data_IF_111962636373
#
_entry.id   IF_111962636373
#
_cell.length_a   1.000
_cell.length_b   1.000
_cell.length_c   1.000
_cell.angle_alpha   90.00
_cell.angle_beta   90.00
_cell.angle_gamma   90.00
#
_symmetry.space_group_name_H-M   'P 1'
#
loop_
_entity.id
_entity.type
_entity.pdbx_description
1 polymer ?
#
# COMPACT_ATOMS: atom_id res chain seq x y z
N UNK A 1 18.44 -30.76 12.37
CA UNK A 1 17.84 -30.02 10.98
C UNK A 1 16.90 -29.44 11.12
N UNK A 2 17.67 -28.18 11.22
CA UNK A 2 16.01 -27.08 11.33
C UNK A 2 15.45 -26.71 10.53
N UNK A 3 13.91 -26.90 10.50
CA UNK A 3 12.99 -26.36 9.85
C UNK A 3 12.82 -24.87 9.03
N UNK A 4 13.33 -25.09 7.85
CA UNK A 4 13.09 -23.21 7.26
C UNK A 4 11.62 -23.09 7.56
N UNK A 5 10.92 -21.90 8.62
CA UNK A 5 9.82 -21.42 8.50
C UNK A 5 9.32 -21.28 7.11
N UNK A 6 8.49 -21.63 6.22
CA UNK A 6 8.12 -21.55 4.96
C UNK A 6 7.29 -20.42 4.87
N UNK A 7 8.34 -19.23 4.81
CA UNK A 7 7.96 -18.31 4.60
C UNK A 7 6.99 -17.54 3.75
N UNK A 8 5.62 -17.13 4.01
CA UNK A 8 4.26 -16.75 3.41
C UNK A 8 5.83 -16.21 1.83
N UNK A 9 4.44 -16.52 0.58
CA UNK A 9 5.33 -15.88 -0.77
C UNK A 9 5.50 -14.31 -0.73
N UNK A 10 6.70 -13.67 -0.75
CA UNK A 10 7.18 -12.51 -0.86
C UNK A 10 6.20 -11.60 -1.49
N UNK A 11 5.61 -10.65 -1.23
CA UNK A 11 4.46 -9.62 -2.45
C UNK A 11 5.33 -9.05 -3.29
N UNK A 12 5.75 -10.46 -4.17
CA UNK A 12 6.14 -9.74 -5.58
C UNK A 12 7.63 -8.61 -5.19
N UNK A 13 8.58 -8.00 -6.55
CA UNK A 13 9.41 -7.80 -6.22
C UNK A 13 8.82 -6.20 -5.79
N UNK A 14 9.73 -5.29 -5.28
CA UNK A 14 8.96 -4.10 -3.94
C UNK A 14 10.53 -3.27 -4.20
N UNK A 15 10.23 -1.54 -4.89
CA UNK A 15 11.26 -0.77 -4.79
C UNK A 15 10.32 0.31 -3.35
N UNK A 16 11.79 0.81 -2.96
CA UNK A 16 11.31 1.80 -1.44
C UNK A 16 11.73 3.08 -2.64
N UNK A 17 10.82 3.96 -2.58
CA UNK A 17 10.87 5.65 -2.85
C UNK A 17 10.80 5.82 -1.47
N UNK A 18 11.72 7.01 -1.47
CA UNK A 18 11.13 7.98 -0.28
C UNK A 18 10.52 9.43 -0.92
N UNK A 19 9.97 9.79 -0.56
CA UNK A 19 8.38 10.89 -0.76
C UNK A 19 8.81 12.21 0.26
N UNK A 20 9.04 13.26 -0.17
CA UNK A 20 9.31 14.19 0.46
C UNK A 20 7.66 14.80 -0.27
N UNK A 21 6.94 15.13 1.47
CA UNK A 21 5.43 15.82 0.92
C UNK A 21 5.46 17.36 2.20
N UNK A 22 4.67 18.27 1.83
CA UNK A 22 4.47 19.34 2.59
C UNK A 22 3.62 18.49 4.43
N UNK A 23 3.92 18.97 5.11
CA UNK A 23 3.76 18.55 6.80
C UNK A 23 2.22 18.21 6.49
N UNK A 24 1.55 18.86 6.14
CA UNK A 24 -0.21 19.09 6.43
C UNK A 24 -0.68 18.14 5.28
N UNK A 25 -0.06 17.68 4.53
CA UNK A 25 -0.68 16.91 3.14
C UNK A 25 -0.09 15.33 3.44
N UNK A 26 0.90 15.53 4.34
CA UNK A 26 1.36 14.12 4.79
C UNK A 26 0.33 14.00 6.44
N UNK A 27 0.38 14.64 7.08
CA UNK A 27 -0.91 14.48 7.96
C UNK A 27 -2.39 14.34 7.63
N UNK A 28 -2.88 14.70 6.71
CA UNK A 28 -4.31 14.75 5.86
C UNK A 28 -4.56 13.29 5.34
N UNK A 29 -3.25 12.95 4.67
CA UNK A 29 -3.10 11.31 3.83
C UNK A 29 -3.33 10.05 4.66
N UNK A 30 -2.43 10.62 6.06
CA UNK A 30 -2.37 9.85 7.04
C UNK A 30 -3.64 9.42 7.50
N UNK A 31 -4.58 10.42 8.26
CA UNK A 31 -5.90 10.53 8.62
C UNK A 31 -6.67 9.31 7.94
N UNK A 32 -6.74 10.25 6.67
CA UNK A 32 -7.63 9.28 5.91
C UNK A 32 -7.12 7.72 5.44
N UNK A 33 -5.90 7.30 5.92
CA UNK A 33 -5.25 6.05 5.48
C UNK A 33 -5.94 5.59 6.74
N UNK A 34 -6.38 5.62 7.75
CA UNK A 34 -6.78 5.34 9.16
C UNK A 34 -8.16 4.98 8.84
N UNK A 35 -9.02 5.96 8.30
CA UNK A 35 -10.10 5.86 8.07
C UNK A 35 -10.64 4.49 7.38
N UNK A 36 -10.25 4.00 6.48
CA UNK A 36 -10.16 2.83 5.29
C UNK A 36 -8.99 1.64 5.81
N UNK A 37 -8.37 1.77 7.17
CA UNK A 37 -7.95 0.70 7.59
C UNK A 37 -6.53 0.36 6.87
N UNK A 38 -6.31 1.25 6.06
CA UNK A 38 -4.47 1.17 5.39
C UNK A 38 -3.39 1.80 6.10
N UNK A 39 -2.64 1.57 5.45
CA UNK A 39 -1.27 2.17 5.75
C UNK A 39 -1.18 3.15 4.84
N UNK A 40 -0.04 4.38 5.26
CA UNK A 40 -0.33 5.54 4.25
C UNK A 40 0.68 5.17 3.57
N UNK A 41 1.48 4.03 2.86
CA UNK A 41 2.10 3.46 1.70
C UNK A 41 0.95 2.55 1.22
N UNK A 42 0.07 2.33 1.84
CA UNK A 42 -0.43 1.63 0.84
C UNK A 42 -2.12 2.40 0.55
N UNK A 43 -2.63 3.52 1.47
CA UNK A 43 -3.30 4.37 0.41
C UNK A 43 -3.14 5.51 -0.40
N UNK A 44 -1.36 5.65 -0.83
CA UNK A 44 -0.48 6.07 -1.76
C UNK A 44 -0.62 5.42 -2.83
N UNK A 45 -1.00 4.33 -2.53
CA UNK A 45 -0.57 3.35 -3.69
C UNK A 45 -1.74 2.52 -4.31
N UNK A 46 -2.74 2.89 -3.92
CA UNK A 46 -4.05 2.93 -4.29
C UNK A 46 -4.89 4.09 -5.01
N UNK A 47 -4.30 5.40 -4.71
CA UNK A 47 -4.63 6.70 -5.18
C UNK A 47 -3.54 6.81 -6.38
N UNK A 48 -2.21 5.94 -6.51
CA UNK A 48 -1.63 6.01 -7.74
C UNK A 48 -1.97 5.56 -8.89
N UNK A 49 -2.10 4.08 -8.36
CA UNK A 49 -2.59 2.89 -9.60
C UNK A 49 -4.25 3.18 -9.93
N UNK A 50 -5.47 4.21 -8.98
CA UNK A 50 -6.59 4.70 -9.47
C UNK A 50 -6.62 5.59 -10.47
N UNK A 51 -5.39 6.84 -10.58
CA UNK A 51 -5.13 7.80 -10.94
C UNK A 51 -4.11 7.03 -12.63
N UNK A 52 -3.06 6.35 -12.48
CA UNK A 52 -2.42 5.54 -13.27
C UNK A 52 -3.75 5.05 -14.58
N UNK A 53 -4.57 4.38 -13.61
CA UNK A 53 -5.88 3.87 -14.46
C UNK A 53 -6.78 4.52 -15.08
N UNK A 54 -7.03 5.60 -14.83
CA UNK A 54 -7.64 6.80 -15.15
C UNK A 54 -7.11 7.28 -16.57
N UNK A 55 -5.91 7.45 -16.35
CA UNK A 55 -4.82 7.77 -17.58
C UNK A 55 -4.48 6.85 -18.89
N UNK A 56 -5.17 5.23 -18.59
CA UNK A 56 -4.90 4.44 -19.40
C UNK A 56 -3.57 3.62 -19.25
N UNK A 57 -3.29 3.92 -18.20
CA UNK A 57 -1.66 3.17 -17.84
C UNK A 57 -2.56 1.68 -16.77
N UNK A 58 -2.80 0.87 -17.16
CA UNK A 58 -3.08 -0.21 -16.39
C UNK A 58 -1.96 -0.46 -15.23
N UNK A 59 -2.59 -0.33 -14.00
CA UNK A 59 -1.64 -1.10 -13.28
C UNK A 59 -2.44 -1.89 -12.41
N UNK A 60 -2.36 -3.10 -12.14
CA UNK A 60 -3.34 -3.63 -10.81
C UNK A 60 -2.55 -3.81 -9.48
N UNK A 61 -3.03 -2.78 -8.59
CA UNK A 61 -2.51 -2.79 -7.29
C UNK A 61 -4.02 -3.37 -6.53
N UNK A 62 -3.44 -5.03 -6.01
CA UNK A 62 -4.87 -5.79 -5.19
C UNK A 62 -4.08 -5.21 -4.05
N UNK A 63 -5.03 -4.65 -2.98
CA UNK A 63 -5.37 -3.86 -1.89
C UNK A 63 -5.72 -5.61 -1.20
N UNK A 64 -4.68 -6.08 -0.05
CA UNK A 64 -4.91 -7.23 0.93
C UNK A 64 -6.11 -6.53 1.98
N UNK A 65 -7.26 -6.88 1.34
CA UNK A 65 -8.70 -6.36 2.62
C UNK A 65 -7.64 -7.13 3.99
N UNK A 66 -7.45 -6.63 5.29
CA UNK A 66 -6.90 -7.10 6.09
C UNK A 66 -8.44 -7.78 7.09
N UNK A 67 -8.31 -9.29 6.72
CA UNK A 67 -9.41 -10.21 7.15
C UNK A 67 -8.68 -10.19 9.00
N UNK A 68 -9.11 -9.12 9.55
CA UNK A 68 -9.01 -9.64 11.10
C UNK A 68 -11.09 -9.18 11.33
N UNK A 69 -11.30 -10.53 10.73
CA UNK A 69 -12.19 -11.13 11.91
C UNK A 69 -11.78 -11.06 12.76
N UNK A 70 -12.45 -10.75 13.90
CA UNK A 70 -12.49 -10.64 15.91
C UNK A 70 -12.25 -12.72 16.20
#
# INVERSE_FOLDING_TARGET
MERRKTGRPSKGLRKRKPLQLPVELAAAAEEQAKKYGMTFNDFCARLLSDHLNEQGVTVNYQQQEQLMTA
#
